data_IF_642198169841
#
_entry.id   IF_642198169841
#
_cell.length_a   1.000
_cell.length_b   1.000
_cell.length_c   1.000
_cell.angle_alpha   90.00
_cell.angle_beta   90.00
_cell.angle_gamma   90.00
#
_symmetry.space_group_name_H-M   'P 1'
#
loop_
_entity.id
_entity.type
_entity.pdbx_description
1 polymer ?
#
# COMPACT_ATOMS: atom_id res chain seq x y z
N UNK A 1 -3.45 -0.44 13.93
CA UNK A 1 -3.51 0.03 12.80
C UNK A 1 -3.79 -0.87 11.82
N UNK A 2 -3.95 -2.26 12.29
CA UNK A 2 -4.71 -3.57 11.91
C UNK A 2 -6.61 -3.49 11.65
N UNK A 3 -6.30 -3.03 12.69
CA UNK A 3 -8.18 -2.35 12.83
C UNK A 3 -9.01 -1.30 12.32
N UNK A 4 -8.35 -0.38 11.51
CA UNK A 4 -8.67 0.66 11.09
C UNK A 4 -8.83 0.43 9.43
N UNK A 5 -7.77 -0.39 8.91
CA UNK A 5 -7.57 -1.35 7.99
C UNK A 5 -8.57 -1.76 7.69
N UNK A 6 -9.58 -2.27 8.61
CA UNK A 6 -10.52 -3.09 8.08
C UNK A 6 -11.91 -2.19 7.80
N UNK A 7 -11.88 -1.13 8.36
CA UNK A 7 -13.32 -0.10 8.14
C UNK A 7 -12.88 0.70 7.17
N UNK A 8 -11.23 0.74 6.55
CA UNK A 8 -11.50 1.71 5.26
C UNK A 8 -11.72 0.98 4.25
N UNK A 9 -11.74 -0.28 4.01
CA UNK A 9 -11.48 -1.36 3.17
C UNK A 9 -13.57 -1.31 2.89
N UNK A 10 -13.78 -1.55 4.16
CA UNK A 10 -15.20 -1.75 3.91
C UNK A 10 -16.07 -0.55 3.72
N UNK A 11 -15.68 0.68 4.00
CA UNK A 11 -16.30 2.03 3.61
C UNK A 11 -15.58 1.98 1.60
N UNK A 12 -14.75 1.91 1.50
CA UNK A 12 -14.44 1.72 0.47
C UNK A 12 -15.07 0.98 -0.59
N UNK A 13 -15.10 -0.56 -0.48
CA UNK A 13 -15.80 -1.07 -1.18
C UNK A 13 -17.82 -0.99 -1.15
N UNK A 14 -17.84 -1.13 0.25
CA UNK A 14 -19.26 -1.35 0.39
C UNK A 14 -19.97 0.13 0.51
N UNK A 15 -19.52 1.10 1.01
CA UNK A 15 -20.12 2.52 0.70
C UNK A 15 -19.73 3.19 -0.62
N UNK A 16 -18.48 2.47 -1.33
CA UNK A 16 -18.26 3.77 -2.35
C UNK A 16 -18.14 3.18 -3.59
N UNK A 17 -18.31 1.65 -3.54
CA UNK A 17 -18.58 0.98 -4.54
C UNK A 17 -17.11 1.05 -5.27
N UNK A 18 -16.08 1.20 -4.74
CA UNK A 18 -14.89 0.99 -5.18
C UNK A 18 -14.89 -0.80 -5.93
N UNK A 19 -14.30 -0.31 -7.44
CA UNK A 19 -13.73 -1.56 -7.75
C UNK A 19 -12.51 -2.65 -7.32
N UNK A 20 -11.81 -1.31 -7.15
CA UNK A 20 -10.53 -1.96 -6.45
C UNK A 20 -9.64 -0.56 -5.82
N UNK A 21 -8.83 -0.96 -4.63
CA UNK A 21 -8.02 -0.25 -3.65
C UNK A 21 -6.83 -1.11 -4.17
N UNK A 22 -5.66 0.27 -4.18
CA UNK A 22 -4.02 0.03 -4.11
C UNK A 22 -3.81 0.44 -3.09
N UNK A 23 -2.48 0.47 -2.59
CA UNK A 23 -1.68 0.63 -1.75
C UNK A 23 -0.20 0.58 -2.07
N UNK A 24 0.56 1.95 -1.93
CA UNK A 24 1.93 2.54 -2.52
C UNK A 24 2.78 1.96 -1.25
N UNK A 25 4.10 1.54 -1.00
CA UNK A 25 4.75 1.39 -0.33
C UNK A 25 6.25 1.77 -0.41
N UNK A 26 6.96 2.14 0.45
CA UNK A 26 8.05 2.05 0.51
C UNK A 26 8.85 1.01 0.54
N UNK A 27 10.29 0.15 -0.65
CA UNK A 27 10.71 -1.18 -0.43
C UNK A 27 10.82 -1.66 0.44
N UNK A 28 11.48 -0.71 1.44
CA UNK A 28 12.13 -1.01 2.75
C UNK A 28 11.25 -1.05 3.68
N UNK A 29 10.35 -0.54 3.21
CA UNK A 29 9.24 -1.01 4.59
C UNK A 29 8.04 -2.34 4.99
N UNK A 30 8.99 -3.73 5.52
CA UNK A 30 8.88 -4.61 5.58
C UNK A 30 7.98 -4.70 6.43
N UNK A 31 7.42 -3.93 7.35
CA UNK A 31 6.22 -4.14 8.11
C UNK A 31 4.96 -3.55 7.36
N UNK A 32 5.01 -2.78 6.69
CA UNK A 32 3.78 -2.46 6.44
C UNK A 32 3.12 -3.41 5.06
N UNK A 33 4.65 -3.74 4.02
CA UNK A 33 4.27 -5.03 3.05
C UNK A 33 3.73 -5.86 3.87
N UNK A 34 3.89 -6.23 4.89
CA UNK A 34 3.28 -7.68 5.68
C UNK A 34 1.90 -7.41 6.22
N UNK A 35 1.82 -6.43 6.46
CA UNK A 35 0.20 -5.97 6.90
C UNK A 35 -0.38 -6.38 5.64
N UNK A 36 -0.17 -5.73 4.63
CA UNK A 36 -1.10 -5.59 3.34
C UNK A 36 -1.04 -7.15 2.73
N UNK A 37 0.08 -7.49 2.67
CA UNK A 37 -0.26 -8.69 2.68
C UNK A 37 -1.33 -9.83 3.47
N UNK A 38 -1.59 -9.27 4.62
CA UNK A 38 -2.58 -10.01 5.76
C UNK A 38 -3.80 -9.40 5.19
N UNK A 39 -4.20 -8.70 4.49
CA UNK A 39 -5.51 -7.94 3.89
C UNK A 39 -5.82 -8.27 2.64
N UNK A 40 -4.89 -9.33 2.11
CA UNK A 40 -4.69 -9.90 0.68
C UNK A 40 -4.68 -8.88 -0.88
N UNK A 41 -3.86 -7.92 -0.57
CA UNK A 41 -3.33 -7.14 -1.18
C UNK A 41 -2.31 -7.78 -2.19
N UNK A 42 -1.98 -7.62 -3.13
CA UNK A 42 -1.00 -8.46 -3.88
C UNK A 42 -0.25 -7.28 -4.81
N UNK A 43 1.03 -8.07 -4.58
CA UNK A 43 2.32 -7.14 -5.29
C UNK A 43 2.26 -7.66 -6.63
N UNK A 44 1.58 -6.49 -7.24
CA UNK A 44 1.86 -6.18 -8.76
C UNK A 44 2.77 -5.28 -9.71
N UNK A 45 3.04 -4.61 -8.75
CA UNK A 45 4.59 -3.56 -9.47
C UNK A 45 5.54 -3.37 -8.16
N UNK A 46 6.84 -2.75 -8.80
CA UNK A 46 7.89 -2.24 -8.05
C UNK A 46 8.31 -0.93 -9.18
N UNK A 47 7.94 0.10 -8.81
CA UNK A 47 8.46 1.32 -9.30
C UNK A 47 10.29 1.85 -8.55
N UNK A 48 10.57 1.81 -9.73
CA UNK A 48 12.47 2.36 -9.20
C UNK A 48 12.44 4.16 -9.47
N UNK A 49 12.83 4.37 -8.44
CA UNK A 49 13.54 5.57 -8.31
C UNK A 49 12.19 6.81 -8.59
N UNK A 50 10.86 6.62 -7.82
CA UNK A 50 9.19 7.50 -8.28
C UNK A 50 8.98 8.07 -7.24
N UNK A 51 9.50 8.14 -5.83
CA UNK A 51 9.67 8.95 -4.70
C UNK A 51 10.92 9.35 -4.57
N UNK A 52 10.87 10.79 -4.46
CA UNK A 52 11.77 11.80 -4.09
C UNK A 52 11.55 12.13 -2.65
N UNK A 53 12.53 11.60 -1.66
CA UNK A 53 12.49 11.61 -0.62
C UNK A 53 13.75 12.69 -0.06
N UNK A 54 13.06 13.48 0.70
CA UNK A 54 14.28 15.01 0.60
C UNK A 54 15.41 14.11 1.84
N UNK A 55 15.60 13.34 2.65
CA UNK A 55 16.58 13.36 3.13
C UNK A 55 17.32 11.74 2.54
N UNK A 56 16.26 10.83 2.31
CA UNK A 56 16.88 9.21 1.56
C UNK A 56 17.44 10.00 -0.03
N UNK A 57 17.41 10.69 -0.68
CA UNK A 57 17.11 10.97 -1.94
C UNK A 57 16.38 10.05 -3.12
N UNK A 58 16.24 9.43 -3.87
CA UNK A 58 15.17 8.67 -4.94
C UNK A 58 15.10 7.12 -4.25
N UNK A 59 13.87 7.46 -3.72
CA UNK A 59 13.38 6.02 -3.36
C UNK A 59 11.93 5.06 -4.02
N UNK A 60 12.58 4.01 -4.03
CA UNK A 60 12.11 2.66 -4.66
C UNK A 60 10.23 2.56 -3.87
N UNK A 61 9.35 1.90 -4.69
CA UNK A 61 8.05 1.73 -3.67
C UNK A 61 7.92 0.21 -4.50
N UNK A 62 6.77 -0.27 -3.53
CA UNK A 62 6.36 -1.43 -4.28
C UNK A 62 4.47 -0.86 -4.36
N UNK A 63 4.15 -1.45 -5.11
CA UNK A 63 2.54 -1.60 -5.57
C UNK A 63 1.75 -2.40 -5.46
N UNK A 64 0.96 -2.84 -3.71
CA UNK A 64 0.19 -3.93 -3.43
C UNK A 64 -1.35 -3.47 -3.44
#
# INVERSE_FOLDING_TARGET
MSETMKEVLSIGFNQLGLVRIQAIVAVENIASKKLLTKFTFKEEGYLRQYEYHSVTGQSSVAIC
#
